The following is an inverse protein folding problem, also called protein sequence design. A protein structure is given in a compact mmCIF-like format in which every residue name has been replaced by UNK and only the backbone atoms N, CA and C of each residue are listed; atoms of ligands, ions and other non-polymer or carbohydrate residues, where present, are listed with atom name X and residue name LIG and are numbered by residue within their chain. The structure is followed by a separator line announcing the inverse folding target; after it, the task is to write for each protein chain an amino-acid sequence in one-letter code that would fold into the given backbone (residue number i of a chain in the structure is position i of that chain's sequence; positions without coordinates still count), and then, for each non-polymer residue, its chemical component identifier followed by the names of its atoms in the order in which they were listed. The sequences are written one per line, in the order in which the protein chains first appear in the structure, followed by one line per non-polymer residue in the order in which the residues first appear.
data_IF_019041023448
#
_entry.id   IF_019041023448
#
_cell.length_a   1.000
_cell.length_b   1.000
_cell.length_c   1.000
_cell.angle_alpha   90.00
_cell.angle_beta   90.00
_cell.angle_gamma   90.00
#
_symmetry.space_group_name_H-M   'P 1'
#
loop_
_entity.id
_entity.type
_entity.pdbx_description
1 polymer ?
#
# COMPACT_ATOMS: atom_id res chain seq x y z
N UNK A 1 49.56 13.22 -16.14
CA UNK A 1 48.48 14.41 -16.39
C UNK A 1 47.60 13.26 -17.56
N UNK A 2 46.36 13.34 -16.91
CA UNK A 2 45.43 12.56 -18.54
C UNK A 2 44.82 13.73 -18.72
N UNK A 3 44.70 14.27 -20.05
CA UNK A 3 44.34 15.41 -20.58
C UNK A 3 42.58 15.06 -20.68
N UNK A 4 42.09 16.01 -20.02
CA UNK A 4 40.23 15.40 -20.59
C UNK A 4 40.07 15.77 -21.83
N UNK A 5 39.69 14.80 -22.74
CA UNK A 5 39.39 15.21 -24.08
C UNK A 5 38.04 16.12 -24.15
N UNK A 6 38.60 16.93 -24.97
CA UNK A 6 37.68 18.39 -25.28
C UNK A 6 36.57 18.00 -25.53
N UNK A 7 35.61 18.56 -25.33
CA UNK A 7 33.97 17.87 -25.64
C UNK A 7 33.95 18.67 -27.17
N UNK A 8 32.83 17.48 -27.57
CA UNK A 8 33.07 18.57 -29.40
C UNK A 8 32.20 19.09 -29.30
N UNK A 9 31.79 19.77 -30.30
CA UNK A 9 30.37 21.24 -30.61
C UNK A 9 29.51 20.30 -31.43
N UNK A 10 28.20 20.58 -30.83
CA UNK A 10 27.07 19.91 -31.53
C UNK A 10 26.45 21.14 -31.65
N UNK A 11 25.59 21.16 -32.83
CA UNK A 11 25.24 22.45 -33.22
C UNK A 11 23.49 21.80 -33.88
N UNK A 12 22.59 21.70 -33.21
CA UNK A 12 21.39 21.02 -33.82
C UNK A 12 20.01 22.62 -33.48
N UNK A 13 18.97 21.84 -34.43
CA UNK A 13 17.97 22.50 -34.18
C UNK A 13 17.09 22.26 -33.71
N UNK A 14 15.95 23.00 -32.91
CA UNK A 14 15.10 22.31 -31.87
C UNK A 14 13.96 23.35 -31.90
N UNK A 15 12.68 22.41 -31.67
CA UNK A 15 11.33 23.14 -31.68
C UNK A 15 11.42 24.32 -30.92
N UNK A 16 10.98 25.06 -30.89
CA UNK A 16 10.87 26.25 -29.94
C UNK A 16 10.14 25.83 -28.65
N UNK A 17 9.26 25.12 -28.75
CA UNK A 17 9.01 24.66 -27.59
C UNK A 17 9.71 23.66 -26.39
N UNK A 18 10.26 23.10 -27.23
CA UNK A 18 11.37 22.09 -26.92
C UNK A 18 12.51 22.70 -25.96
N UNK A 19 13.26 23.81 -26.92
CA UNK A 19 14.04 24.62 -26.37
C UNK A 19 13.67 25.18 -24.68
N UNK A 20 12.31 26.02 -25.33
CA UNK A 20 11.77 26.36 -23.70
C UNK A 20 11.41 25.63 -22.48
N UNK A 21 11.23 24.32 -23.34
CA UNK A 21 11.15 23.12 -21.74
C UNK A 21 12.53 23.03 -20.93
N UNK A 22 13.67 22.85 -22.39
CA UNK A 22 15.01 22.57 -21.65
C UNK A 22 15.49 23.65 -20.78
N UNK A 23 15.80 24.68 -21.01
CA UNK A 23 15.68 26.24 -20.41
C UNK A 23 15.03 25.91 -19.28
N UNK A 24 14.01 25.62 -19.67
CA UNK A 24 12.79 26.17 -17.89
C UNK A 24 13.78 24.62 -16.70
N UNK A 25 13.81 23.58 -17.66
CA UNK A 25 13.96 23.13 -16.90
C UNK A 25 15.91 22.84 -16.35
N UNK A 26 16.52 23.36 -17.47
CA UNK A 26 17.96 23.79 -16.49
C UNK A 26 17.78 25.09 -15.41
N UNK A 27 17.03 25.54 -15.88
CA UNK A 27 16.89 27.13 -14.39
C UNK A 27 16.44 26.67 -13.51
N UNK A 28 15.25 25.76 -13.42
CA UNK A 28 14.42 25.45 -12.40
C UNK A 28 15.76 24.65 -11.30
N UNK A 29 16.82 24.01 -11.89
CA UNK A 29 17.72 23.07 -11.40
C UNK A 29 19.22 23.59 -11.00
N UNK A 30 19.46 25.11 -11.14
CA UNK A 30 20.74 25.79 -11.60
C UNK A 30 21.87 25.48 -12.09
N UNK A 31 21.33 24.96 -13.06
CA UNK A 31 22.59 23.85 -14.44
C UNK A 31 22.38 24.48 -15.90
N UNK A 32 23.91 24.58 -16.54
CA UNK A 32 23.86 24.79 -17.35
C UNK A 32 23.10 23.87 -18.62
N UNK A 33 22.54 24.57 -19.66
CA UNK A 33 21.80 24.26 -20.82
C UNK A 33 22.71 22.65 -21.32
N UNK A 34 23.85 23.28 -21.83
CA UNK A 34 24.77 22.35 -22.45
C UNK A 34 25.06 20.89 -21.56
N UNK A 35 24.91 20.85 -20.60
CA UNK A 35 25.11 19.94 -19.28
C UNK A 35 24.01 19.47 -19.19
N UNK A 36 22.61 19.89 -19.35
CA UNK A 36 21.43 19.56 -19.36
C UNK A 36 21.03 18.34 -20.35
N UNK A 37 21.24 19.11 -21.47
CA UNK A 37 21.22 18.44 -23.14
C UNK A 37 22.41 17.25 -23.28
N UNK A 38 23.82 17.64 -22.68
CA UNK A 38 24.30 16.05 -22.85
C UNK A 38 24.25 15.00 -21.43
N UNK A 39 23.45 15.26 -20.93
CA UNK A 39 22.71 14.04 -19.77
C UNK A 39 21.82 13.98 -19.89
N UNK A 40 20.52 14.42 -21.06
CA UNK A 40 19.52 13.90 -21.60
C UNK A 40 19.92 13.47 -23.29
N UNK A 41 21.18 13.40 -23.78
CA UNK A 41 21.41 12.44 -25.11
C UNK A 41 21.86 11.36 -24.27
N UNK A 42 23.24 11.39 -23.27
CA UNK A 42 23.70 10.03 -22.49
C UNK A 42 23.11 9.51 -22.08
N UNK A 43 21.45 10.13 -21.78
CA UNK A 43 20.90 8.90 -20.95
C UNK A 43 20.17 8.23 -22.44
N UNK A 44 19.81 8.93 -23.05
CA UNK A 44 18.82 8.50 -24.32
C UNK A 44 19.41 7.53 -25.08
N UNK A 45 21.00 8.08 -25.06
CA UNK A 45 21.69 6.59 -26.01
C UNK A 45 22.27 5.43 -24.83
N UNK A 46 21.71 5.31 -23.40
CA UNK A 46 22.22 4.25 -22.61
C UNK A 46 21.28 2.85 -22.94
N UNK A 47 21.54 2.05 -23.60
CA UNK A 47 21.00 0.79 -23.08
C UNK A 47 20.56 0.25 -22.22
N UNK A 48 21.35 0.44 -20.78
CA UNK A 48 21.23 0.10 -19.70
C UNK A 48 20.21 1.16 -18.67
N UNK A 49 19.90 2.39 -19.73
CA UNK A 49 19.13 3.18 -18.72
C UNK A 49 17.85 3.04 -18.62
N UNK A 50 17.27 2.29 -19.26
CA UNK A 50 15.68 2.22 -19.54
C UNK A 50 15.30 0.83 -18.58
N UNK A 51 16.20 -0.29 -19.07
CA UNK A 51 16.18 -1.94 -18.39
C UNK A 51 16.86 -1.72 -17.09
N UNK A 52 17.32 -0.24 -16.52
CA UNK A 52 17.33 -1.12 -14.81
C UNK A 52 16.49 0.10 -14.54
N UNK A 53 15.89 0.63 -14.75
CA UNK A 53 14.46 1.43 -14.53
C UNK A 53 13.52 0.32 -14.08
N UNK A 54 13.38 -0.18 -15.38
CA UNK A 54 11.75 -1.38 -15.81
C UNK A 54 12.32 -2.54 -14.82
N UNK A 55 13.25 -2.90 -14.60
CA UNK A 55 14.02 -3.72 -13.60
C UNK A 55 13.82 -3.50 -11.93
N UNK A 56 14.06 -1.94 -11.52
CA UNK A 56 14.11 -0.94 -10.40
C UNK A 56 12.30 -1.70 -10.20
N UNK A 57 11.43 -1.06 -11.30
CA UNK A 57 9.94 -1.19 -10.99
C UNK A 57 9.85 -2.59 -10.59
N UNK A 58 9.66 -3.33 -11.70
CA UNK A 58 9.56 -4.82 -11.26
C UNK A 58 9.87 -5.10 -9.97
N UNK A 59 10.68 -5.03 -9.37
CA UNK A 59 11.72 -5.18 -7.79
C UNK A 59 10.87 -4.61 -6.82
N UNK A 60 10.47 -3.68 -7.31
CA UNK A 60 9.17 -2.48 -6.51
C UNK A 60 7.56 -3.36 -6.05
N UNK A 61 7.45 -3.51 -7.49
CA UNK A 61 6.09 -4.58 -7.61
C UNK A 61 6.11 -5.76 -6.65
N UNK A 62 7.11 -6.65 -7.34
CA UNK A 62 7.41 -7.95 -6.44
C UNK A 62 7.11 -7.73 -4.94
N UNK A 63 7.91 -6.59 -4.08
CA UNK A 63 8.36 -6.57 -3.03
C UNK A 63 6.57 -6.04 -2.28
N UNK A 64 5.78 -5.27 -3.36
CA UNK A 64 4.35 -5.08 -3.01
C UNK A 64 3.58 -5.69 -2.75
N UNK A 65 3.62 -6.63 -3.75
CA UNK A 65 3.00 -8.26 -4.11
C UNK A 65 3.16 -8.99 -2.70
N UNK A 66 4.35 -9.48 -2.58
CA UNK A 66 4.46 -10.12 -1.27
C UNK A 66 4.33 -9.33 -0.12
N UNK A 67 4.56 -8.31 -0.05
CA UNK A 67 3.44 -6.95 1.36
C UNK A 67 2.36 -7.11 1.80
N UNK A 68 1.26 -7.79 0.32
CA UNK A 68 0.04 -7.62 0.13
C UNK A 68 -0.50 -9.22 0.50
N UNK A 69 0.43 -9.99 -0.18
CA UNK A 69 0.32 -11.08 0.77
C UNK A 69 0.24 -11.45 2.02
N UNK A 70 1.19 -10.64 2.76
CA UNK A 70 1.55 -11.20 4.18
C UNK A 70 0.51 -10.46 4.56
N UNK A 71 0.09 -9.53 4.81
CA UNK A 71 -0.76 -8.92 4.86
C UNK A 71 -2.01 -9.43 5.34
N UNK A 72 -2.79 -10.04 3.66
CA UNK A 72 -3.45 -11.04 3.92
C UNK A 72 -3.63 -11.99 4.47
N UNK A 73 -2.42 -13.06 4.62
CA UNK A 73 -2.11 -14.20 5.32
C UNK A 73 -2.26 -13.85 6.90
N UNK A 74 -1.96 -12.29 7.29
CA UNK A 74 -1.91 -12.37 8.82
C UNK A 74 -3.11 -11.44 9.24
N UNK A 75 -4.02 -11.19 8.18
CA UNK A 75 -5.09 -10.85 8.28
C UNK A 75 -6.44 -11.68 8.50
N UNK A 76 -6.20 -12.90 7.49
CA UNK A 76 -7.15 -13.72 7.93
C UNK A 76 -6.87 -14.67 8.96
N UNK A 77 -5.34 -15.19 9.80
CA UNK A 77 -4.93 -15.15 11.03
C UNK A 77 -5.60 -14.34 12.08
N UNK A 78 -6.16 -13.18 12.25
CA UNK A 78 -6.43 -12.26 12.74
C UNK A 78 -7.99 -12.62 12.64
N UNK A 79 -8.57 -12.78 11.90
CA UNK A 79 -10.55 -12.88 11.81
C UNK A 79 -10.48 -14.59 12.31
N UNK A 80 -9.54 -15.28 11.74
CA UNK A 80 -9.82 -16.98 12.88
C UNK A 80 -9.80 -16.55 14.00
N UNK A 81 -8.68 -15.88 14.58
CA UNK A 81 -8.48 -15.50 16.30
C UNK A 81 -10.00 -15.35 16.52
N UNK A 82 -10.34 -13.87 15.96
CA UNK A 82 -11.49 -13.63 16.51
C UNK A 82 -12.63 -14.14 16.39
N UNK A 83 -12.93 -14.89 15.32
CA UNK A 83 -14.33 -15.89 15.44
C UNK A 83 -14.27 -16.51 16.39
N UNK A 84 -13.09 -17.38 16.39
CA UNK A 84 -12.88 -18.24 17.63
C UNK A 84 -12.99 -17.67 18.93
N UNK A 85 -12.22 -16.66 19.18
CA UNK A 85 -12.66 -15.99 20.78
C UNK A 85 -13.94 -15.66 20.77
N UNK A 86 -14.69 -14.86 19.86
CA UNK A 86 -16.57 -14.83 19.87
C UNK A 86 -17.13 -15.94 20.25
N UNK A 87 -16.88 -17.12 19.88
CA UNK A 87 -17.75 -17.99 19.36
C UNK A 87 -17.20 -18.50 21.25
N UNK A 88 -15.79 -18.72 21.23
CA UNK A 88 -15.19 -19.17 22.78
C UNK A 88 -16.62 -18.15 23.82
N UNK A 89 -16.34 -17.39 23.96
CA UNK A 89 -16.86 -15.97 24.63
C UNK A 89 -18.38 -16.33 24.85
N UNK A 90 -18.80 -16.32 23.89
CA UNK A 90 -20.55 -16.48 24.09
C UNK A 90 -21.07 -17.99 24.35
N UNK A 91 -20.11 -19.20 24.11
CA UNK A 91 -20.58 -20.16 24.72
C UNK A 91 -20.06 -20.99 25.53
N UNK A 92 -19.08 -20.30 26.25
CA UNK A 92 -18.23 -20.98 27.63
C UNK A 92 -19.15 -20.67 28.56
N UNK A 93 -19.80 -21.88 29.42
CA UNK A 93 -20.33 -21.81 30.41
C UNK A 93 -19.94 -22.35 31.87
N UNK A 94 -19.83 -21.71 32.76
CA UNK A 94 -19.37 -21.72 33.99
C UNK A 94 -19.88 -23.83 34.35
N UNK A 95 -19.02 -24.16 34.98
CA UNK A 95 -19.30 -25.76 35.24
C UNK A 95 -20.89 -25.53 36.58
N UNK A 96 -21.37 -26.04 35.37
CA UNK A 96 -22.96 -26.31 36.44
C UNK A 96 -23.47 -27.79 36.57
N UNK A 97 -24.46 -28.01 37.78
CA UNK A 97 -24.66 -29.52 37.79
C UNK A 97 -25.63 -29.38 36.79
N UNK A 98 -26.27 -30.88 35.80
CA UNK A 98 -26.65 -31.35 34.97
C UNK A 98 -28.33 -31.08 35.85
N UNK A 99 -29.51 -30.65 35.25
CA UNK A 99 -29.96 -29.93 33.69
C UNK A 99 -29.16 -28.28 33.72
N UNK A 100 -28.78 -27.86 34.43
CA UNK A 100 -28.64 -26.31 34.14
C UNK A 100 -27.40 -26.17 33.25
N UNK A 101 -26.16 -27.53 33.50
CA UNK A 101 -25.64 -27.45 32.62
C UNK A 101 -25.54 -27.58 30.60
N UNK A 102 -26.99 -28.28 30.25
CA UNK A 102 -27.25 -28.29 29.31
C UNK A 102 -28.24 -27.10 29.00
N UNK A 103 -28.88 -26.86 30.23
CA UNK A 103 -29.50 -25.30 29.54
C UNK A 103 -28.50 -24.24 28.87
N UNK A 104 -27.65 -23.65 29.72
CA UNK A 104 -26.53 -22.87 29.75
C UNK A 104 -25.55 -23.21 28.26
N UNK A 105 -25.13 -24.16 28.12
CA UNK A 105 -24.79 -24.28 26.78
C UNK A 105 -25.74 -24.03 25.63
N UNK A 106 -27.27 -24.64 25.11
CA UNK A 106 -27.70 -24.62 24.45
C UNK A 106 -28.21 -22.94 24.11
N UNK A 107 -28.45 -22.32 25.22
CA UNK A 107 -28.44 -20.54 25.44
C UNK A 107 -27.23 -20.10 24.73
N UNK A 108 -25.83 -20.51 25.13
CA UNK A 108 -25.04 -19.93 24.36
C UNK A 108 -24.58 -20.22 22.75
N UNK A 109 -25.36 -21.50 22.60
CA UNK A 109 -25.59 -21.52 20.99
C UNK A 109 -26.35 -20.87 20.64
N UNK A 110 -27.57 -20.28 21.15
CA UNK A 110 -28.64 -19.48 20.44
C UNK A 110 -28.04 -18.57 20.40
N UNK A 111 -27.36 -17.99 21.59
CA UNK A 111 -26.60 -16.19 21.05
C UNK A 111 -25.98 -16.32 19.55
N UNK A 112 -24.84 -17.29 19.73
CA UNK A 112 -23.77 -17.28 18.96
C UNK A 112 -24.58 -17.69 17.20
N UNK A 113 -25.66 -18.05 16.88
CA UNK A 113 -26.22 -18.27 15.77
C UNK A 113 -27.12 -16.81 15.23
N UNK A 114 -27.39 -16.44 16.76
CA UNK A 114 -28.04 -14.98 16.58
C UNK A 114 -27.30 -13.42 16.14
N UNK A 115 -25.94 -13.87 16.73
CA UNK A 115 -24.85 -13.03 16.49
C UNK A 115 -24.82 -12.88 15.11
N UNK A 116 -24.43 -14.62 14.32
CA UNK A 116 -23.59 -14.56 13.30
C UNK A 116 -24.90 -14.08 12.21
N UNK A 117 -26.20 -14.06 12.54
CA UNK A 117 -27.44 -14.06 11.54
C UNK A 117 -27.46 -12.46 11.45
N UNK A 118 -26.92 -11.64 12.57
CA UNK A 118 -26.93 -10.09 12.87
C UNK A 118 -25.69 -9.59 12.04
N UNK A 119 -24.52 -10.26 12.05
CA UNK A 119 -23.52 -10.09 11.30
C UNK A 119 -23.52 -9.59 9.82
N UNK A 120 -23.97 -10.88 9.33
CA UNK A 120 -24.30 -11.45 7.96
C UNK A 120 -25.38 -10.32 7.70
N UNK A 121 -26.78 -9.90 8.36
CA UNK A 121 -27.59 -8.95 8.09
C UNK A 121 -27.33 -7.88 7.70
N UNK A 122 -25.78 -7.18 8.33
CA UNK A 122 -25.18 -5.93 8.67
C UNK A 122 -24.44 -5.79 7.70
N UNK A 123 -22.97 -6.92 6.93
CA UNK A 123 -22.66 -6.87 6.09
C UNK A 123 -23.25 -6.49 4.87
N UNK A 124 -24.45 -7.33 4.99
CA UNK A 124 -25.38 -7.48 3.17
C UNK A 124 -25.70 -5.98 3.31
N UNK A 125 -26.23 -4.78 4.07
CA UNK A 125 -27.20 -3.79 4.52
C UNK A 125 -25.95 -2.23 4.19
N UNK A 126 -24.79 -2.43 4.21
CA UNK A 126 -23.78 -0.95 4.23
C UNK A 126 -24.22 -0.48 5.29
N UNK A 127 -23.65 0.49 5.26
CA UNK A 127 -22.17 0.68 5.26
C UNK A 127 -21.08 -0.10 6.36
N UNK A 128 -19.43 -0.20 6.38
CA UNK A 128 -18.80 -0.86 7.10
C UNK A 128 -18.95 -0.28 8.67
N UNK A 129 -18.67 -0.79 9.87
CA UNK A 129 -18.66 -0.03 11.02
C UNK A 129 -17.72 0.92 11.16
N UNK A 130 -16.89 1.82 10.01
CA UNK A 130 -16.01 2.29 9.96
C UNK A 130 -16.20 3.56 10.04
N UNK A 131 -17.51 4.26 9.48
CA UNK A 131 -18.13 5.30 9.72
C UNK A 131 -18.61 5.84 10.64
N UNK A 132 -18.83 4.35 11.77
CA UNK A 132 -19.39 4.53 12.94
C UNK A 132 -18.17 5.13 13.96
N UNK A 133 -16.47 4.82 13.97
CA UNK A 133 -15.86 5.23 14.27
C UNK A 133 -15.39 7.06 13.87
N UNK A 134 -16.05 8.06 15.13
CA UNK A 134 -15.14 9.34 14.75
C UNK A 134 -13.75 9.69 14.00
N UNK A 135 -13.71 9.97 13.52
CA UNK A 135 -12.31 10.56 12.92
C UNK A 135 -12.21 11.57 13.82
N UNK A 136 -11.98 11.96 15.07
CA UNK A 136 -11.25 13.09 15.66
C UNK A 136 -10.03 12.27 17.10
N UNK A 137 -8.70 12.51 16.15
CA UNK A 137 -7.77 12.21 16.74
C UNK A 137 -6.84 13.25 15.97
N UNK A 138 -6.84 14.54 16.61
CA UNK A 138 -5.93 15.28 16.10
C UNK A 138 -4.46 15.03 16.35
N UNK A 139 -3.83 15.23 15.67
CA UNK A 139 -2.29 15.46 15.73
C UNK A 139 -2.06 16.64 16.26
N UNK A 140 -2.13 16.51 17.23
CA UNK A 140 -1.12 17.90 18.43
C UNK A 140 -0.12 17.87 17.45
N UNK A 141 0.51 18.77 17.04
CA UNK A 141 1.53 18.93 16.62
C UNK A 141 2.21 20.03 17.61
N UNK A 142 3.10 19.62 18.25
CA UNK A 142 4.50 19.83 19.41
C UNK A 142 5.24 20.65 18.49
#
# INVERSE_FOLDING_TARGET
MRTSPKKARLSVYLEPKLLDALTAHAARRDLSLSLVAEAAIASFLSPDADERREAAMSRRLDRLDRQVARMERDLGISLETLALFIRYWMTVSPPLPEPAAAAARAQGAERYEAFVAALGRRLSRGPLFRQDIPDDVPSDAG
#
